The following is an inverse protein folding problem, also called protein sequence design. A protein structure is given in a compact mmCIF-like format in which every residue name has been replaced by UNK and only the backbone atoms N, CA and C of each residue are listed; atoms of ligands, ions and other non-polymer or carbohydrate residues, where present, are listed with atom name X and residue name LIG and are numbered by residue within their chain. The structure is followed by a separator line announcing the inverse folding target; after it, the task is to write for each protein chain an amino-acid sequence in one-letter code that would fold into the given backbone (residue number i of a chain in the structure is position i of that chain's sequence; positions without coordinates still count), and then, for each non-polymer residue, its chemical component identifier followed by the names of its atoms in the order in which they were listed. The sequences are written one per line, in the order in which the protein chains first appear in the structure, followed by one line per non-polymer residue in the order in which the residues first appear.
data_IF_599935843314
#
_entry.id   IF_599935843314
#
_cell.length_a   1.000
_cell.length_b   1.000
_cell.length_c   1.000
_cell.angle_alpha   90.00
_cell.angle_beta   90.00
_cell.angle_gamma   90.00
#
_symmetry.space_group_name_H-M   'P 1'
#
loop_
_entity.id
_entity.type
_entity.pdbx_description
1 polymer ?
#
# COMPACT_ATOMS: atom_id res chain seq x y z
N UNK A 1 38.16 60.50 -21.57
CA UNK A 1 37.66 59.06 -21.99
C UNK A 1 37.86 58.24 -20.96
N UNK A 2 37.12 57.90 -19.68
CA UNK A 2 37.58 57.12 -18.43
C UNK A 2 35.98 56.42 -17.91
N UNK A 3 35.24 56.09 -18.84
CA UNK A 3 34.23 55.79 -18.66
C UNK A 3 33.33 54.59 -19.10
N UNK A 4 34.37 54.25 -20.03
CA UNK A 4 33.75 53.11 -20.97
C UNK A 4 34.40 51.55 -20.25
N UNK A 5 35.64 51.51 -19.17
CA UNK A 5 36.49 51.02 -18.68
C UNK A 5 35.84 49.73 -17.59
N UNK A 6 34.74 50.28 -16.90
CA UNK A 6 34.18 50.21 -15.93
C UNK A 6 32.56 49.58 -15.96
N UNK A 7 32.33 49.72 -16.56
CA UNK A 7 30.70 48.73 -16.97
C UNK A 7 30.90 47.44 -17.43
N UNK A 8 32.14 46.92 -18.06
CA UNK A 8 32.48 45.92 -18.19
C UNK A 8 32.76 44.35 -17.22
N UNK A 9 32.82 45.25 -16.26
CA UNK A 9 33.64 44.83 -14.67
C UNK A 9 32.61 44.22 -14.02
N UNK A 10 31.44 44.68 -14.41
CA UNK A 10 30.13 44.52 -13.09
C UNK A 10 29.57 43.74 -13.97
N UNK A 11 28.68 43.23 -15.15
CA UNK A 11 28.80 42.64 -16.22
C UNK A 11 29.04 41.45 -16.25
N UNK A 12 30.46 40.95 -15.84
CA UNK A 12 31.06 39.85 -15.64
C UNK A 12 30.82 38.75 -14.25
N UNK A 13 30.19 39.71 -13.38
CA UNK A 13 30.00 38.71 -11.95
C UNK A 13 28.75 38.15 -11.87
N UNK A 14 27.94 38.09 -12.68
CA UNK A 14 26.78 37.46 -12.76
C UNK A 14 26.63 35.66 -13.59
N UNK A 15 27.91 35.56 -13.96
CA UNK A 15 27.79 34.02 -14.63
C UNK A 15 28.86 33.27 -13.95
N UNK A 16 29.32 33.30 -12.60
CA UNK A 16 29.58 32.19 -11.75
C UNK A 16 28.41 32.20 -10.98
N UNK A 17 27.12 31.78 -11.21
CA UNK A 17 26.12 30.92 -10.21
C UNK A 17 27.06 29.72 -10.93
N UNK A 18 27.25 28.93 -9.69
CA UNK A 18 28.25 27.76 -10.00
C UNK A 18 27.19 26.67 -10.86
N UNK A 19 27.72 25.94 -11.56
CA UNK A 19 27.52 24.98 -12.74
C UNK A 19 27.24 23.60 -11.14
N UNK A 20 26.58 23.72 -10.07
CA UNK A 20 25.60 23.05 -9.87
C UNK A 20 24.67 21.91 -10.63
N UNK A 21 24.47 21.51 -12.19
CA UNK A 21 23.62 20.83 -12.79
C UNK A 21 23.71 19.96 -11.83
N UNK A 22 22.92 19.83 -11.15
CA UNK A 22 22.11 18.69 -9.94
C UNK A 22 21.00 18.45 -10.78
N UNK A 23 19.84 17.38 -9.90
CA UNK A 23 19.09 17.17 -10.12
C UNK A 23 17.68 17.73 -9.82
N UNK A 24 17.31 18.89 -10.94
CA UNK A 24 16.70 19.75 -10.13
C UNK A 24 14.90 19.46 -9.60
N UNK A 25 14.50 18.63 -9.78
CA UNK A 25 13.20 18.22 -9.46
C UNK A 25 13.23 16.05 -9.45
N UNK A 26 12.28 16.08 -8.65
CA UNK A 26 11.96 14.53 -8.48
C UNK A 26 11.94 13.66 -9.66
N UNK A 27 12.11 14.45 -10.67
CA UNK A 27 11.64 13.04 -12.26
C UNK A 27 12.86 14.19 -12.87
N UNK A 28 13.61 14.89 -12.84
CA UNK A 28 14.73 15.51 -13.66
C UNK A 28 14.21 16.52 -14.87
N UNK A 29 15.04 17.40 -15.60
CA UNK A 29 14.24 18.10 -16.42
C UNK A 29 12.65 18.14 -17.32
N UNK A 30 13.46 16.67 -17.72
CA UNK A 30 12.20 16.31 -18.88
C UNK A 30 10.89 15.58 -17.84
N UNK A 31 10.80 15.75 -16.52
CA UNK A 31 10.35 14.97 -15.84
C UNK A 31 9.93 13.32 -16.31
N UNK A 32 10.67 12.60 -16.84
CA UNK A 32 10.60 11.44 -17.09
C UNK A 32 11.46 10.08 -15.86
N UNK A 33 12.25 10.69 -15.49
CA UNK A 33 13.09 9.69 -13.95
C UNK A 33 14.28 9.54 -14.49
N UNK A 34 14.56 9.78 -16.27
CA UNK A 34 15.68 9.79 -16.90
C UNK A 34 17.08 10.65 -16.75
N UNK A 35 17.67 10.06 -16.05
CA UNK A 35 19.32 10.70 -15.81
C UNK A 35 20.15 10.44 -17.21
N UNK A 36 20.14 11.08 -18.63
CA UNK A 36 20.19 11.18 -19.53
C UNK A 36 22.12 11.19 -19.69
N UNK A 37 22.70 11.91 -18.76
CA UNK A 37 23.90 12.24 -18.39
C UNK A 37 24.77 11.21 -17.35
N UNK A 38 24.09 10.20 -16.54
CA UNK A 38 24.53 9.70 -15.96
C UNK A 38 25.72 8.96 -15.98
N UNK A 39 26.90 8.79 -15.21
CA UNK A 39 27.81 7.73 -15.30
C UNK A 39 27.24 6.60 -15.29
N UNK A 40 28.09 5.77 -16.42
CA UNK A 40 27.14 4.46 -16.40
C UNK A 40 27.51 3.30 -15.12
N UNK A 41 26.65 2.97 -14.74
CA UNK A 41 26.44 2.16 -13.72
C UNK A 41 26.93 0.84 -13.73
N UNK A 42 28.22 0.19 -12.88
CA UNK A 42 29.05 -0.76 -13.55
C UNK A 42 28.39 -1.86 -13.13
N UNK A 43 28.65 -2.39 -13.56
CA UNK A 43 27.76 -4.03 -13.77
C UNK A 43 29.00 -4.99 -12.98
N UNK A 44 30.31 -4.48 -13.16
CA UNK A 44 31.22 -5.46 -12.78
C UNK A 44 31.18 -5.42 -11.07
N UNK A 45 30.32 -5.90 -10.39
CA UNK A 45 30.88 -6.14 -8.78
C UNK A 45 31.11 -7.60 -8.64
N UNK A 46 32.15 -7.62 -7.32
CA UNK A 46 32.72 -8.75 -7.00
C UNK A 46 31.76 -9.70 -6.66
N UNK A 47 31.85 -10.94 -6.64
CA UNK A 47 30.86 -11.93 -6.49
C UNK A 47 29.69 -11.63 -4.98
N UNK A 48 30.41 -11.31 -3.92
CA UNK A 48 30.10 -10.82 -2.87
C UNK A 48 29.30 -9.41 -2.82
N UNK A 49 29.29 -8.73 -4.27
CA UNK A 49 28.80 -7.37 -4.17
C UNK A 49 29.19 -5.48 -4.24
N UNK A 50 28.44 -5.20 -4.07
CA UNK A 50 29.15 -3.87 -3.96
C UNK A 50 29.07 -3.98 -2.19
N UNK A 51 30.33 -3.14 -1.44
CA UNK A 51 30.50 -2.82 -0.18
C UNK A 51 29.67 -2.09 0.25
N UNK A 52 28.46 -2.17 1.44
CA UNK A 52 27.63 -2.02 1.74
C UNK A 52 28.37 -1.03 2.78
N UNK A 53 27.89 0.35 2.66
CA UNK A 53 29.13 1.53 3.59
C UNK A 53 28.16 2.09 4.32
N UNK A 54 26.57 1.69 4.41
CA UNK A 54 25.55 2.39 5.41
C UNK A 54 24.53 1.59 5.30
N UNK A 55 23.33 1.63 6.33
CA UNK A 55 22.43 0.76 6.39
C UNK A 55 21.17 2.19 7.26
N UNK A 56 19.93 2.11 6.35
CA UNK A 56 19.08 3.05 7.75
C UNK A 56 18.75 2.27 9.06
N UNK A 57 17.75 2.75 9.62
CA UNK A 57 16.53 1.88 10.54
C UNK A 57 15.68 1.94 9.16
N UNK A 58 14.80 0.94 9.88
CA UNK A 58 13.71 0.72 9.07
C UNK A 58 12.91 1.77 8.68
N UNK A 59 12.39 2.11 7.38
CA UNK A 59 11.69 2.88 6.94
C UNK A 59 9.90 2.66 7.37
N UNK A 60 9.70 3.34 7.62
CA UNK A 60 7.89 2.77 7.74
C UNK A 60 7.17 3.05 6.04
N UNK A 61 6.71 2.50 5.32
CA UNK A 61 5.92 2.51 4.14
C UNK A 61 4.74 2.18 4.03
N UNK A 62 3.70 2.20 3.05
CA UNK A 62 1.86 2.08 2.89
C UNK A 62 1.58 3.03 3.72
N UNK A 63 0.27 1.80 4.75
CA UNK A 63 -0.59 2.58 5.61
C UNK A 63 0.08 3.22 7.02
N UNK A 64 1.66 2.80 7.02
CA UNK A 64 2.28 3.65 8.01
C UNK A 64 2.91 4.73 8.21
N UNK A 65 3.60 5.09 6.81
CA UNK A 65 4.62 5.95 6.60
C UNK A 65 4.68 6.28 4.73
N UNK A 66 3.83 5.88 3.96
CA UNK A 66 3.21 6.42 3.01
C UNK A 66 4.52 5.80 2.27
N UNK A 67 4.57 6.28 0.88
CA UNK A 67 5.61 6.12 -0.22
C UNK A 67 6.70 7.11 -0.63
N UNK A 68 7.64 7.07 -0.77
CA UNK A 68 8.23 8.11 -1.09
C UNK A 68 9.99 7.54 -1.71
N UNK A 69 10.64 8.48 -2.68
CA UNK A 69 11.86 8.52 -3.49
C UNK A 69 12.78 8.72 -2.77
N UNK A 70 13.81 8.13 -2.79
CA UNK A 70 15.07 8.67 -2.28
C UNK A 70 15.90 9.68 -3.17
N UNK A 71 16.68 10.68 -2.06
CA UNK A 71 17.06 11.66 -3.21
C UNK A 71 18.45 11.63 -2.85
N UNK A 72 19.68 11.79 -4.05
CA UNK A 72 20.78 12.22 -3.62
C UNK A 72 21.54 13.11 -4.52
N UNK A 73 21.86 14.49 -2.98
CA UNK A 73 22.61 15.36 -3.38
C UNK A 73 23.50 15.83 -2.78
N UNK A 74 24.41 16.31 -2.65
CA UNK A 74 25.66 17.24 -2.84
C UNK A 74 26.65 15.79 -1.76
N UNK A 75 26.33 14.57 -1.97
CA UNK A 75 26.90 13.72 -1.09
C UNK A 75 25.91 12.67 0.44
N UNK A 76 24.54 13.72 0.36
CA UNK A 76 23.84 13.36 1.20
C UNK A 76 22.29 12.95 0.36
N UNK A 77 21.88 11.93 0.90
CA UNK A 77 20.83 11.29 0.77
C UNK A 77 19.66 11.91 1.61
N UNK A 78 18.69 12.26 1.27
CA UNK A 78 17.10 12.72 1.51
C UNK A 78 16.31 11.97 1.59
N UNK A 79 15.19 11.86 2.54
CA UNK A 79 14.21 11.27 2.16
C UNK A 79 13.35 11.64 2.95
N UNK A 80 11.91 11.96 2.57
CA UNK A 80 10.43 12.52 2.77
C UNK A 80 9.98 10.99 3.58
N UNK A 81 9.41 11.59 4.80
CA UNK A 81 9.20 10.48 5.81
C UNK A 81 7.53 10.86 6.26
N UNK A 82 6.89 10.03 6.40
CA UNK A 82 5.30 10.65 6.57
C UNK A 82 5.69 9.28 8.15
N UNK A 83 5.67 9.93 9.57
CA UNK A 83 5.92 9.16 10.61
C UNK A 83 4.91 8.91 11.14
N UNK A 84 3.65 8.24 11.17
CA UNK A 84 2.46 7.68 11.96
C UNK A 84 2.88 7.64 13.39
N UNK A 85 1.87 8.49 14.09
CA UNK A 85 2.20 8.16 15.32
C UNK A 85 0.81 7.23 16.14
N UNK A 86 1.08 6.40 16.70
CA UNK A 86 -0.35 5.67 17.62
C UNK A 86 -0.44 6.55 18.43
N UNK A 87 -1.58 7.17 18.72
CA UNK A 87 -2.37 7.89 19.73
C UNK A 87 -3.17 7.09 20.26
N UNK A 88 -3.97 7.18 21.25
CA UNK A 88 -4.82 6.30 22.12
C UNK A 88 -6.07 6.96 21.11
N UNK A 89 -7.01 6.57 20.44
CA UNK A 89 -7.68 7.30 19.69
C UNK A 89 -9.11 7.10 21.13
N UNK A 90 -9.56 8.22 21.58
CA UNK A 90 -10.92 8.19 22.26
C UNK A 90 -12.28 7.90 21.89
N UNK A 91 -12.19 7.65 20.75
CA UNK A 91 -13.56 7.49 19.55
C UNK A 91 -12.78 6.32 18.69
N UNK A 92 -14.08 5.53 18.08
CA UNK A 92 -13.41 4.32 17.24
C UNK A 92 -14.48 4.83 16.19
N UNK A 93 -13.41 4.51 14.66
CA UNK A 93 -14.59 4.55 13.55
C UNK A 93 -13.91 3.21 12.27
N UNK A 94 -15.17 2.98 11.83
CA UNK A 94 -14.87 1.81 10.75
C UNK A 94 -15.13 2.80 9.35
N UNK A 95 -13.77 3.31 8.92
CA UNK A 95 -13.42 3.48 8.25
C UNK A 95 -12.97 2.71 7.25
N UNK A 96 -12.43 3.37 5.88
CA UNK A 96 -12.58 2.52 4.84
C UNK A 96 -11.05 1.69 4.46
N UNK A 97 -10.40 2.30 5.61
CA UNK A 97 -9.38 0.96 5.92
C UNK A 97 -9.37 0.09 7.00
N UNK A 98 -10.30 0.07 7.98
CA UNK A 98 -10.75 -0.93 8.56
C UNK A 98 -11.50 -2.14 7.41
N UNK A 99 -12.21 -1.47 6.92
CA UNK A 99 -12.83 -2.19 5.92
C UNK A 99 -12.06 -2.84 4.57
N UNK A 100 -10.99 -2.38 4.48
CA UNK A 100 -10.23 -3.55 3.79
C UNK A 100 -9.04 -4.13 4.57
N UNK A 101 -8.98 -3.97 5.68
CA UNK A 101 -8.06 -5.01 6.36
C UNK A 101 -9.66 -6.04 7.16
N UNK A 102 -10.26 -6.19 7.22
CA UNK A 102 -11.14 -7.47 7.30
C UNK A 102 -11.69 -7.54 5.96
N UNK A 103 -11.68 -7.11 4.72
CA UNK A 103 -10.91 -8.10 3.56
C UNK A 103 -12.58 -7.75 2.61
N UNK A 104 -12.87 -6.73 3.62
CA UNK A 104 -14.36 -6.04 2.34
C UNK A 104 -14.21 -5.52 1.18
N UNK A 105 -15.04 -5.76 -0.16
CA UNK A 105 -15.04 -5.23 -1.24
C UNK A 105 -16.34 -5.16 -1.77
N UNK A 106 -16.61 -4.29 -2.50
CA UNK A 106 -17.85 -4.21 -3.30
C UNK A 106 -17.84 -4.80 -4.48
N UNK A 107 -18.23 -5.48 -5.00
CA UNK A 107 -18.10 -5.86 -6.26
C UNK A 107 -19.63 -6.21 -6.85
N UNK A 108 -19.57 -5.95 -7.99
CA UNK A 108 -20.09 -6.53 -8.94
C UNK A 108 -20.91 -7.09 -9.42
N UNK A 109 -20.32 -8.21 -8.66
CA UNK A 109 -20.08 -9.41 -9.59
C UNK A 109 -21.36 -9.99 -9.25
N UNK A 110 -22.18 -11.12 -10.25
CA UNK A 110 -23.40 -11.51 -10.25
C UNK A 110 -23.94 -12.43 -9.35
N UNK A 111 -24.71 -12.51 -8.45
CA UNK A 111 -25.20 -13.11 -6.95
C UNK A 111 -24.82 -14.20 -7.23
N UNK A 112 -25.28 -14.92 -7.43
CA UNK A 112 -24.96 -16.55 -8.30
C UNK A 112 -23.49 -17.35 -8.36
N UNK A 113 -22.26 -16.20 -8.97
CA UNK A 113 -21.32 -16.13 -8.87
C UNK A 113 -20.30 -16.24 -7.57
N UNK A 114 -21.09 -14.89 -7.04
CA UNK A 114 -20.26 -14.86 -5.41
C UNK A 114 -20.95 -16.35 -4.79
N UNK A 115 -22.12 -16.42 -4.60
CA UNK A 115 -22.32 -17.52 -3.58
C UNK A 115 -21.78 -19.09 -4.30
N UNK A 116 -21.41 -19.45 -5.93
CA UNK A 116 -20.55 -20.47 -6.17
C UNK A 116 -18.96 -20.36 -5.45
N UNK A 117 -18.54 -18.98 -5.22
CA UNK A 117 -17.05 -18.31 -4.80
C UNK A 117 -17.25 -19.15 -3.11
N UNK A 118 -18.28 -18.28 -2.80
CA UNK A 118 -17.97 -18.99 -1.40
C UNK A 118 -18.75 -20.17 -0.86
N UNK A 119 -18.70 -21.33 -1.95
CA UNK A 119 -19.65 -22.46 -1.52
C UNK A 119 -18.09 -23.53 -2.19
N UNK A 120 -17.48 -22.59 -2.69
CA UNK A 120 -16.01 -23.40 -3.52
C UNK A 120 -15.07 -23.42 -2.33
N UNK A 121 -15.28 -21.97 -1.37
CA UNK A 121 -13.85 -21.68 -0.71
C UNK A 121 -13.98 -22.61 0.88
N UNK A 122 -15.56 -22.87 1.11
CA UNK A 122 -16.10 -23.67 2.03
C UNK A 122 -15.59 -25.15 1.87
N UNK A 123 -15.70 -25.50 1.09
CA UNK A 123 -15.21 -26.72 0.29
C UNK A 123 -13.67 -27.35 0.29
N UNK A 124 -12.95 -26.16 0.25
CA UNK A 124 -11.70 -26.21 0.20
C UNK A 124 -11.45 -27.35 1.12
N UNK A 125 -10.36 -28.25 0.47
CA UNK A 125 -9.28 -28.81 1.66
C UNK A 125 -8.13 -28.42 2.47
N UNK A 126 -7.96 -28.49 3.66
CA UNK A 126 -7.17 -27.89 4.30
C UNK A 126 -5.93 -28.31 4.23
N UNK A 127 -5.93 -29.41 2.92
CA UNK A 127 -4.49 -30.01 2.55
C UNK A 127 -4.21 -28.98 1.50
N UNK A 128 -4.54 -28.47 0.42
CA UNK A 128 -4.91 -27.99 -0.67
C UNK A 128 -4.12 -26.53 -0.43
N UNK A 129 -2.62 -26.74 -0.67
CA UNK A 129 -2.01 -25.52 -0.22
C UNK A 129 -0.51 -24.56 -1.20
N UNK A 130 -0.20 -23.88 -1.04
CA UNK A 130 1.16 -23.43 -2.18
C UNK A 130 0.96 -23.77 -3.64
N UNK A 131 1.47 -24.04 -4.41
CA UNK A 131 1.59 -24.17 -5.87
C UNK A 131 0.20 -24.76 -6.05
N UNK A 132 -0.20 -25.77 -5.58
CA UNK A 132 -0.85 -26.97 -5.92
C UNK A 132 -2.75 -26.34 -5.35
N UNK A 133 -3.09 -24.85 -4.91
CA UNK A 133 -3.32 -23.78 -4.33
C UNK A 133 -3.67 -23.01 -5.69
N UNK A 134 -2.70 -22.30 -5.69
CA UNK A 134 -2.62 -21.39 -6.92
C UNK A 134 -3.22 -22.17 -8.40
N UNK A 135 -2.77 -23.15 -8.62
CA UNK A 135 -3.10 -23.62 -9.81
C UNK A 135 -4.16 -23.99 -9.87
N UNK A 136 -5.35 -24.15 -8.76
CA UNK A 136 -6.36 -24.72 -8.50
C UNK A 136 -7.13 -23.48 -8.68
N UNK A 137 -6.65 -22.17 -8.17
CA UNK A 137 -7.67 -21.22 -7.93
C UNK A 137 -7.52 -20.18 -9.62
N UNK A 138 -6.15 -20.57 -10.36
CA UNK A 138 -6.24 -20.39 -11.76
C UNK A 138 -7.07 -21.12 -12.46
N UNK A 139 -7.74 -21.79 -12.23
CA UNK A 139 -8.37 -23.15 -13.06
C UNK A 139 -9.96 -22.26 -12.52
N UNK A 140 -10.35 -22.21 -11.48
CA UNK A 140 -11.30 -22.06 -10.74
C UNK A 140 -12.01 -20.57 -11.55
N UNK A 141 -11.19 -19.80 -11.09
CA UNK A 141 -11.02 -18.37 -11.88
C UNK A 141 -11.15 -18.34 -13.56
N UNK A 142 -10.67 -19.15 -13.70
CA UNK A 142 -10.72 -19.09 -15.87
C UNK A 142 -12.00 -19.21 -15.91
N UNK A 143 -12.79 -20.52 -15.39
CA UNK A 143 -13.99 -21.00 -15.49
C UNK A 143 -15.23 -20.55 -14.95
N UNK A 144 -14.90 -19.58 -13.94
CA UNK A 144 -16.03 -18.66 -13.62
C UNK A 144 -16.33 -17.06 -13.71
N UNK A 145 -14.83 -16.19 -14.37
CA UNK A 145 -14.81 -15.15 -14.66
C UNK A 145 -14.55 -14.87 -15.91
N UNK A 146 -15.41 -13.76 -16.25
CA UNK A 146 -15.06 -13.38 -17.85
C UNK A 146 -13.44 -12.45 -17.73
N UNK A 147 -13.14 -12.45 -18.52
CA UNK A 147 -11.12 -11.10 -18.56
C UNK A 147 -11.79 -10.23 -17.69
N UNK A 148 -12.84 -9.11 -18.52
CA UNK A 148 -13.06 -7.80 -17.26
C UNK A 148 -13.57 -8.46 -16.15
N UNK A 149 -14.08 -8.91 -15.50
CA UNK A 149 -14.24 -9.72 -14.28
C UNK A 149 -13.14 -9.75 -13.78
N UNK A 150 -11.97 -10.59 -14.37
CA UNK A 150 -10.16 -11.06 -13.79
C UNK A 150 -9.75 -9.88 -13.43
N UNK A 151 -10.16 -8.58 -14.55
CA UNK A 151 -9.20 -7.69 -14.23
C UNK A 151 -9.49 -6.73 -12.85
N UNK A 152 -11.00 -7.12 -12.37
CA UNK A 152 -11.33 -6.39 -11.23
C UNK A 152 -11.35 -7.44 -10.30
N UNK A 153 -11.70 -8.27 -10.07
CA UNK A 153 -11.76 -9.44 -8.80
C UNK A 153 -10.94 -10.20 -9.14
N UNK A 154 -10.03 -10.97 -9.83
CA UNK A 154 -8.64 -12.07 -9.59
C UNK A 154 -8.27 -11.73 -8.24
N UNK A 155 -7.66 -10.52 -7.79
CA UNK A 155 -7.08 -10.73 -6.90
C UNK A 155 -8.01 -11.17 -5.43
N UNK A 156 -9.16 -10.31 -5.21
CA UNK A 156 -10.10 -10.48 -4.25
C UNK A 156 -10.52 -12.46 -4.05
N UNK A 157 -11.01 -12.79 -5.14
CA UNK A 157 -11.50 -14.30 -5.53
C UNK A 157 -10.35 -14.86 -4.75
N UNK A 158 -9.24 -14.79 -5.29
CA UNK A 158 -7.60 -15.52 -5.21
C UNK A 158 -7.45 -15.39 -3.00
N UNK A 159 -7.58 -14.61 -2.66
CA UNK A 159 -7.10 -13.78 -1.53
C UNK A 159 -8.24 -14.43 -0.23
N UNK A 160 -9.81 -14.91 -1.06
CA UNK A 160 -10.87 -15.12 -0.25
C UNK A 160 -10.61 -16.93 -0.48
N UNK A 161 -9.87 -17.76 -1.09
CA UNK A 161 -9.69 -18.23 -1.59
C UNK A 161 -8.42 -19.14 -0.55
N UNK A 162 -7.53 -18.48 -0.75
CA UNK A 162 -6.51 -17.89 0.29
C UNK A 162 -6.37 -18.43 1.95
N UNK A 163 -7.23 -17.35 2.45
CA UNK A 163 -8.01 -17.52 3.69
C UNK A 163 -9.18 -18.46 4.11
N UNK A 164 -9.44 -19.08 2.76
CA UNK A 164 -10.21 -20.11 3.14
C UNK A 164 -11.26 -20.19 4.34
N UNK A 165 -11.48 -21.33 4.87
CA UNK A 165 -12.54 -21.24 6.44
C UNK A 165 -12.30 -19.99 6.97
N UNK A 166 -11.05 -19.21 7.21
CA UNK A 166 -10.57 -18.23 7.93
C UNK A 166 -11.24 -16.65 7.24
N UNK A 167 -11.76 -16.57 5.77
CA UNK A 167 -12.09 -15.22 5.65
C UNK A 167 -13.37 -15.16 6.28
N UNK A 168 -13.27 -13.49 6.76
CA UNK A 168 -14.52 -13.09 7.69
C UNK A 168 -16.09 -13.72 6.44
N UNK A 169 -16.75 -14.40 6.77
CA UNK A 169 -18.21 -14.36 6.29
C UNK A 169 -18.81 -13.15 5.48
N UNK A 170 -19.32 -13.04 4.41
CA UNK A 170 -19.69 -11.96 3.44
C UNK A 170 -20.87 -11.04 4.32
N UNK A 171 -22.07 -11.64 5.05
CA UNK A 171 -22.48 -11.18 5.93
C UNK A 171 -22.25 -10.57 7.26
N UNK A 172 -21.14 -10.63 7.26
CA UNK A 172 -20.27 -9.89 8.70
C UNK A 172 -20.04 -8.65 7.81
N UNK A 173 -19.01 -8.70 6.90
CA UNK A 173 -18.51 -7.90 6.35
C UNK A 173 -19.26 -6.68 5.69
N UNK A 174 -20.60 -7.09 5.23
CA UNK A 174 -21.62 -6.33 4.78
C UNK A 174 -22.25 -5.47 6.02
N UNK A 175 -22.14 -6.02 7.12
CA UNK A 175 -22.50 -5.54 8.11
C UNK A 175 -21.93 -4.46 8.99
N UNK A 176 -20.32 -4.97 8.84
CA UNK A 176 -19.27 -3.64 8.66
C UNK A 176 -19.49 -2.68 7.92
N UNK A 177 -19.67 -2.82 6.68
CA UNK A 177 -19.76 -1.82 5.45
C UNK A 177 -20.84 -0.98 5.83
N UNK A 178 -21.99 -1.36 6.66
CA UNK A 178 -23.17 -0.61 6.59
C UNK A 178 -23.17 0.80 7.82
N UNK A 179 -21.67 0.15 8.05
CA UNK A 179 -21.44 1.19 9.89
C UNK A 179 -19.82 2.30 9.00
N UNK A 180 -20.25 1.98 7.84
CA UNK A 180 -18.90 2.69 7.14
C UNK A 180 -18.78 4.81 7.81
N UNK A 181 -17.89 4.92 7.89
CA UNK A 181 -17.68 6.17 8.60
C UNK A 181 -18.00 6.62 10.07
N UNK A 182 -19.04 5.61 10.49
CA UNK A 182 -19.81 5.37 11.70
C UNK A 182 -19.00 5.87 12.92
N UNK A 183 -19.07 6.73 13.80
CA UNK A 183 -18.18 7.06 14.91
C UNK A 183 -18.84 6.65 16.40
N UNK A 184 -18.11 5.62 16.74
CA UNK A 184 -18.07 5.23 17.77
C UNK A 184 -17.55 6.29 18.84
N UNK A 185 -18.12 6.81 20.32
CA UNK A 185 -17.76 7.61 21.37
C UNK A 185 -16.67 6.79 22.61
N UNK A 186 -16.67 5.52 22.33
CA UNK A 186 -15.32 4.54 22.94
C UNK A 186 -15.27 3.25 22.20
N UNK A 187 -14.47 2.54 22.88
CA UNK A 187 -14.47 1.35 22.76
C UNK A 187 -15.16 0.25 23.25
N UNK A 188 -16.07 0.61 24.57
CA UNK A 188 -17.06 -0.08 24.96
C UNK A 188 -18.94 0.12 24.26
N UNK A 189 -18.98 0.50 23.62
CA UNK A 189 -20.01 1.32 22.60
C UNK A 189 -19.31 0.31 21.15
N UNK A 190 -18.44 0.41 21.21
CA UNK A 190 -17.96 -0.45 19.77
C UNK A 190 -18.32 -1.83 20.43
N UNK A 191 -17.37 -2.27 21.24
CA UNK A 191 -17.60 -3.59 21.37
C UNK A 191 -19.11 -4.01 21.57
N UNK A 192 -20.21 -3.59 23.14
CA UNK A 192 -21.57 -4.05 22.43
C UNK A 192 -21.81 -3.89 21.29
N UNK A 193 -21.80 -3.11 20.29
CA UNK A 193 -22.24 -3.30 18.96
C UNK A 193 -21.88 -4.30 18.13
N UNK A 194 -20.71 -4.83 18.10
CA UNK A 194 -20.12 -6.14 17.65
C UNK A 194 -20.72 -7.21 18.32
N UNK A 195 -20.94 -7.39 19.93
CA UNK A 195 -21.38 -8.23 21.07
C UNK A 195 -22.79 -8.69 20.56
N UNK A 196 -23.63 -7.32 20.13
CA UNK A 196 -24.97 -7.07 19.58
C UNK A 196 -25.91 -8.29 18.50
N UNK A 197 -24.52 -8.70 17.60
CA UNK A 197 -24.80 -9.63 16.58
C UNK A 197 -24.97 -11.28 17.00
N UNK A 198 -24.51 -11.56 17.95
CA UNK A 198 -23.95 -12.70 18.50
C UNK A 198 -22.78 -13.12 17.87
N UNK A 199 -22.09 -13.01 16.91
CA UNK A 199 -21.44 -13.71 16.41
C UNK A 199 -20.19 -14.51 17.16
N UNK A 200 -20.33 -15.44 16.42
CA UNK A 200 -18.80 -16.02 17.08
C UNK A 200 -17.10 -15.51 17.76
N UNK A 201 -16.84 -15.79 18.73
CA UNK A 201 -16.02 -14.99 19.74
C UNK A 201 -15.06 -14.78 19.01
N UNK A 202 -14.28 -15.59 17.99
CA UNK A 202 -13.03 -15.99 16.88
C UNK A 202 -13.64 -14.53 15.63
N UNK A 203 -14.82 -14.66 14.98
CA UNK A 203 -15.19 -13.30 14.80
C UNK A 203 -15.38 -12.18 15.41
N UNK A 204 -15.97 -11.72 16.63
CA UNK A 204 -15.37 -10.74 17.27
C UNK A 204 -14.48 -10.13 17.28
N UNK A 205 -13.43 -10.89 17.61
CA UNK A 205 -11.78 -10.54 17.76
C UNK A 205 -11.55 -9.67 16.35
N UNK A 206 -11.85 -10.91 15.67
CA UNK A 206 -10.73 -10.43 14.27
C UNK A 206 -11.81 -8.87 13.97
N UNK A 207 -13.05 -8.71 14.16
CA UNK A 207 -13.36 -7.48 13.79
C UNK A 207 -12.95 -6.17 14.56
N UNK A 208 -12.91 -6.29 15.96
CA UNK A 208 -12.38 -5.79 16.71
C UNK A 208 -10.82 -4.91 16.78
N UNK A 209 -9.88 -6.07 16.42
CA UNK A 209 -8.97 -6.00 16.05
C UNK A 209 -8.66 -5.49 14.42
N UNK A 210 -9.29 -5.27 13.83
CA UNK A 210 -9.37 -5.04 12.54
C UNK A 210 -9.34 -2.85 12.76
N UNK A 211 -10.11 -2.24 13.99
CA UNK A 211 -9.65 -1.11 14.23
C UNK A 211 -8.98 -0.65 15.13
N UNK A 212 -8.25 0.37 14.18
CA UNK A 212 -7.47 0.82 14.75
C UNK A 212 -7.63 1.28 17.09
N UNK A 213 -6.81 1.10 17.58
CA UNK A 213 -7.06 1.69 19.02
C UNK A 213 -6.52 2.78 18.98
N UNK A 214 -5.66 3.11 18.30
CA UNK A 214 -4.91 4.69 17.79
C UNK A 214 -5.29 5.35 16.72
#
# INVERSE_FOLDING_TARGET
MKLITTLSTILLLNITANLHAGWPQWRGIDRNGVAHNSPKITTDFAEDGPKMVWESIEIPSDDEGGHSSVIVAEGKVYLSLIWHRDVPAKQRTIDTRVLRKLGYRSTKLEPEKIAAMEKARLSLSPRLRGGKLEEWMKEWIAKHLTEEEKLHYEGYVKSRFKQGRYALPLDVLDTAASKKDKVFSDHESLVSWVKSHGWPEEIEEKVLDAIPAT
#
